data_IF_386993409061
#
_entry.id   IF_386993409061
#
_cell.length_a   1.000
_cell.length_b   1.000
_cell.length_c   1.000
_cell.angle_alpha   90.00
_cell.angle_beta   90.00
_cell.angle_gamma   90.00
#
_symmetry.space_group_name_H-M   'P 1'
#
loop_
_entity.id
_entity.type
_entity.pdbx_description
1 polymer ?
#
# COMPACT_ATOMS: atom_id res chain seq x y z
N UNK A 1 -5.72 -17.16 12.23
CA UNK A 1 -6.16 -16.33 11.82
C UNK A 1 -5.86 -16.54 10.07
N UNK A 2 -6.47 -17.26 9.08
CA UNK A 2 -6.22 -17.52 7.83
C UNK A 2 -6.08 -16.04 7.15
N UNK A 3 -5.16 -16.00 6.19
CA UNK A 3 -4.46 -15.40 5.14
C UNK A 3 -5.47 -15.18 3.79
N UNK A 4 -5.37 -14.26 3.57
CA UNK A 4 -6.11 -14.09 1.77
C UNK A 4 -4.76 -14.02 1.05
N UNK A 5 -3.44 -13.57 1.34
CA UNK A 5 -2.11 -13.55 1.15
C UNK A 5 -0.76 -13.31 1.52
N UNK A 6 0.40 -13.89 1.01
CA UNK A 6 1.28 -13.49 1.75
C UNK A 6 2.14 -12.21 0.74
N UNK A 7 2.96 -11.48 1.36
CA UNK A 7 3.59 -10.81 0.40
C UNK A 7 5.10 -11.13 -0.53
N UNK A 8 4.96 -11.05 -2.03
CA UNK A 8 6.09 -11.42 -2.38
C UNK A 8 6.95 -10.45 -3.28
N UNK A 9 7.90 -10.55 -2.88
CA UNK A 9 9.08 -9.29 -3.12
C UNK A 9 9.90 -9.64 -4.52
N UNK A 10 9.53 -9.05 -5.91
CA UNK A 10 10.25 -9.60 -6.88
C UNK A 10 11.96 -9.25 -7.02
N UNK A 11 12.40 -8.32 -6.68
CA UNK A 11 13.84 -7.87 -6.53
C UNK A 11 14.74 -8.78 -5.35
N UNK A 12 13.96 -8.76 -4.11
CA UNK A 12 14.16 -9.94 -3.10
C UNK A 12 14.57 -11.79 -4.02
N UNK A 13 13.96 -12.00 -4.75
CA UNK A 13 13.61 -13.36 -5.53
C UNK A 13 14.32 -13.44 -6.58
N UNK A 14 15.05 -12.33 -7.16
CA UNK A 14 15.94 -12.61 -8.58
C UNK A 14 17.44 -12.14 -7.50
N UNK A 15 17.06 -11.59 -6.23
CA UNK A 15 19.00 -11.32 -5.74
C UNK A 15 19.06 -12.46 -5.03
N UNK A 16 18.40 -13.22 -4.63
CA UNK A 16 18.45 -14.58 -3.65
C UNK A 16 19.34 -15.52 -4.07
N UNK A 17 20.91 -15.29 -3.79
CA UNK A 17 21.45 -16.44 -4.11
C UNK A 17 21.56 -18.17 -4.04
N UNK A 18 20.69 -17.78 -3.27
CA UNK A 18 20.40 -19.46 -3.62
C UNK A 18 18.83 -20.07 -4.15
N UNK A 19 17.85 -19.32 -4.45
CA UNK A 19 16.78 -19.27 -5.35
C UNK A 19 18.07 -19.15 -6.59
N UNK A 20 18.49 -18.40 -7.13
CA UNK A 20 19.43 -18.57 -8.53
C UNK A 20 20.28 -19.82 -8.78
N UNK A 21 20.18 -20.80 -7.76
CA UNK A 21 20.81 -21.72 -7.95
C UNK A 21 20.33 -22.60 -8.17
N UNK A 22 18.85 -22.72 -8.17
CA UNK A 22 17.17 -23.33 -8.09
C UNK A 22 17.46 -23.68 -9.86
N UNK A 23 16.99 -24.64 -10.62
CA UNK A 23 16.01 -25.14 -11.55
C UNK A 23 15.24 -23.77 -11.46
N UNK A 24 14.02 -23.90 -12.98
CA UNK A 24 13.14 -23.07 -13.26
C UNK A 24 12.21 -24.15 -12.54
N UNK A 25 11.78 -25.01 -12.60
CA UNK A 25 10.98 -26.62 -12.18
C UNK A 25 11.10 -26.36 -10.85
N UNK A 26 12.31 -26.18 -10.14
CA UNK A 26 12.76 -26.26 -8.79
C UNK A 26 12.11 -25.13 -8.27
N UNK A 27 12.28 -23.88 -8.72
CA UNK A 27 11.31 -22.24 -8.35
C UNK A 27 9.65 -22.64 -8.22
N UNK A 28 9.46 -23.05 -9.11
CA UNK A 28 7.72 -23.37 -8.92
C UNK A 28 7.60 -24.70 -8.16
N UNK A 29 8.12 -25.81 -7.60
CA UNK A 29 7.80 -26.01 -6.38
C UNK A 29 8.23 -25.53 -5.30
N UNK A 30 8.85 -24.43 -5.37
CA UNK A 30 9.17 -23.71 -3.97
C UNK A 30 8.16 -22.59 -3.88
N UNK A 31 7.51 -22.54 -5.05
CA UNK A 31 6.05 -21.66 -4.75
C UNK A 31 5.17 -22.50 -4.39
N UNK A 32 4.83 -23.92 -4.76
CA UNK A 32 3.56 -24.79 -4.11
C UNK A 32 4.26 -24.94 -2.79
N UNK A 33 5.27 -24.88 -2.37
CA UNK A 33 5.82 -25.19 -0.68
C UNK A 33 5.45 -23.88 0.16
N UNK A 34 5.83 -22.82 -0.39
CA UNK A 34 5.05 -21.61 -0.25
C UNK A 34 4.20 -21.29 -0.09
N UNK A 35 3.01 -21.98 -0.97
CA UNK A 35 1.31 -21.69 -0.87
C UNK A 35 1.04 -22.98 0.34
N UNK A 36 1.57 -24.16 0.28
CA UNK A 36 1.59 -24.72 1.64
C UNK A 36 1.90 -24.51 3.02
N UNK A 37 2.88 -23.83 3.03
CA UNK A 37 3.59 -23.37 4.20
C UNK A 37 2.76 -21.89 4.60
N UNK A 38 1.74 -21.46 3.45
CA UNK A 38 0.71 -20.14 4.17
C UNK A 38 -0.63 -20.31 4.56
N UNK A 39 -0.90 -21.92 4.07
CA UNK A 39 -1.94 -22.32 4.91
C UNK A 39 -2.13 -22.65 6.14
N UNK A 40 -0.46 -23.18 6.71
CA UNK A 40 -0.53 -23.83 7.69
C UNK A 40 -0.67 -23.06 8.85
N UNK A 41 -1.17 -23.62 10.29
CA UNK A 41 -1.76 -23.13 11.10
C UNK A 41 -0.73 -21.75 11.93
N UNK A 42 0.62 -22.23 12.04
CA UNK A 42 1.78 -21.74 11.93
C UNK A 42 2.82 -21.18 11.38
N UNK A 43 2.02 -19.86 11.05
CA UNK A 43 2.67 -19.62 9.60
C UNK A 43 4.03 -19.77 8.72
N UNK A 44 4.26 -20.49 7.87
CA UNK A 44 5.53 -20.34 6.85
C UNK A 44 6.41 -21.27 7.85
N UNK A 45 5.47 -22.16 8.36
CA UNK A 45 6.52 -23.45 8.86
C UNK A 45 4.92 -24.96 8.92
N UNK A 46 5.42 -25.66 8.44
CA UNK A 46 4.78 -26.76 8.51
C UNK A 46 5.49 -28.03 9.23
N UNK A 47 5.12 -28.81 9.91
CA UNK A 47 5.29 -29.92 10.82
C UNK A 47 4.68 -31.63 10.28
N UNK A 48 5.08 -31.93 8.67
CA UNK A 48 4.77 -32.53 7.90
C UNK A 48 5.92 -33.31 7.59
N UNK A 49 6.15 -34.81 7.72
CA UNK A 49 7.42 -35.80 7.08
C UNK A 49 7.31 -34.81 5.45
N UNK A 50 8.78 -35.28 5.15
CA UNK A 50 9.14 -34.32 3.98
C UNK A 50 8.59 -35.13 3.03
N UNK A 51 7.82 -36.28 2.88
CA UNK A 51 7.32 -37.04 1.89
C UNK A 51 5.52 -36.97 1.77
N UNK A 52 5.04 -36.42 3.08
CA UNK A 52 3.62 -35.90 2.66
C UNK A 52 3.69 -34.30 2.16
N UNK A 53 4.81 -33.84 2.30
CA UNK A 53 4.97 -32.37 1.77
C UNK A 53 5.81 -32.60 0.28
N UNK A 54 6.03 -33.76 -0.21
CA UNK A 54 6.35 -33.87 -1.67
C UNK A 54 5.09 -34.62 -1.95
N UNK A 55 4.24 -35.47 -1.60
CA UNK A 55 2.73 -35.47 -1.86
C UNK A 55 2.10 -34.16 -2.14
N UNK A 56 1.61 -33.44 -1.45
CA UNK A 56 0.80 -32.49 -0.98
C UNK A 56 1.41 -31.31 -2.32
N UNK A 57 2.57 -31.22 -2.60
CA UNK A 57 2.92 -30.60 -3.43
C UNK A 57 3.35 -30.79 -5.31
N UNK A 58 3.07 -32.16 -5.25
CA UNK A 58 2.93 -32.52 -6.40
C UNK A 58 4.49 -33.44 -6.85
N UNK A 59 5.54 -33.50 -5.95
CA UNK A 59 6.16 -33.32 -6.25
C UNK A 59 7.12 -34.92 -5.88
N UNK A 60 8.71 -34.73 -5.95
CA UNK A 60 9.11 -36.00 -5.59
C UNK A 60 10.09 -35.36 -3.96
N UNK A 61 10.52 -36.29 -3.05
CA UNK A 61 11.08 -36.21 -2.59
C UNK A 61 13.00 -35.47 -2.78
N UNK A 62 12.93 -36.10 -3.68
CA UNK A 62 14.50 -35.80 -3.85
C UNK A 62 14.62 -34.58 -4.71
N UNK A 63 13.22 -33.81 -5.09
CA UNK A 63 13.31 -32.27 -5.43
C UNK A 63 13.04 -31.74 -4.41
N UNK A 64 12.63 -31.97 -3.72
CA UNK A 64 12.49 -30.88 -1.95
C UNK A 64 14.05 -30.96 -1.37
N UNK A 65 15.04 -32.33 -1.27
CA UNK A 65 16.15 -32.48 -0.99
C UNK A 65 17.10 -31.71 -1.84
N UNK A 66 16.88 -31.14 -3.32
CA UNK A 66 17.10 -29.90 -4.06
C UNK A 66 16.94 -28.94 -3.81
N UNK A 67 15.75 -28.63 -2.57
CA UNK A 67 15.93 -27.18 -2.26
C UNK A 67 16.51 -27.02 -0.80
N UNK A 68 16.47 -27.87 -0.49
CA UNK A 68 16.70 -28.03 1.28
C UNK A 68 18.51 -28.31 1.27
N UNK A 69 19.25 -28.79 0.45
CA UNK A 69 20.47 -28.50 -0.10
C UNK A 69 21.08 -27.63 -0.56
N UNK A 70 20.09 -26.55 -1.32
CA UNK A 70 20.37 -25.36 -1.94
C UNK A 70 19.99 -23.95 -0.66
N UNK A 71 19.48 -24.58 0.33
CA UNK A 71 18.97 -24.05 2.07
C UNK A 71 18.41 -22.83 1.41
N UNK A 72 17.11 -23.41 0.60
CA UNK A 72 16.05 -22.14 -0.01
C UNK A 72 14.68 -23.06 1.21
N UNK A 73 14.21 -24.39 0.83
CA UNK A 73 13.79 -24.85 2.09
C UNK A 73 14.48 -25.21 3.69
N UNK A 74 13.98 -25.01 4.28
CA UNK A 74 14.87 -25.20 5.91
C UNK A 74 14.30 -26.01 6.66
N UNK A 75 14.83 -26.67 7.92
CA UNK A 75 14.32 -27.82 8.84
C UNK A 75 14.97 -28.92 8.48
N UNK A 76 14.31 -30.15 8.79
CA UNK A 76 14.73 -31.42 9.40
C UNK A 76 13.06 -32.12 9.57
N UNK A 77 13.38 -33.91 9.23
CA UNK A 77 12.15 -34.63 9.44
C UNK A 77 12.25 -34.77 10.49
N UNK A 78 11.38 -36.31 11.14
CA UNK A 78 11.15 -37.01 12.22
C UNK A 78 12.47 -37.43 13.00
N UNK A 79 13.20 -37.25 13.78
CA UNK A 79 14.56 -37.82 14.63
C UNK A 79 15.44 -37.11 14.55
N UNK A 80 15.47 -36.21 13.59
CA UNK A 80 16.75 -35.01 13.47
C UNK A 80 16.45 -33.80 14.20
N UNK A 81 17.84 -33.00 15.13
CA UNK A 81 17.52 -32.23 15.50
C UNK A 81 17.57 -30.75 14.70
N UNK A 82 16.73 -29.71 14.73
CA UNK A 82 16.76 -27.98 13.94
C UNK A 82 17.37 -27.46 14.45
N UNK A 83 18.57 -26.27 14.55
CA UNK A 83 18.88 -25.69 14.87
C UNK A 83 18.11 -23.98 15.06
N UNK A 84 17.82 -23.28 16.15
CA UNK A 84 17.09 -22.07 16.19
C UNK A 84 17.03 -21.54 15.06
N UNK A 85 15.78 -21.22 14.86
CA UNK A 85 16.17 -19.90 13.73
C UNK A 85 16.16 -18.58 14.47
N UNK A 86 17.32 -18.31 14.30
CA UNK A 86 17.71 -16.81 15.15
C UNK A 86 17.17 -15.55 14.01
N UNK A 87 16.39 -14.63 14.23
CA UNK A 87 17.00 -12.92 13.84
C UNK A 87 16.84 -11.90 14.29
N UNK A 88 17.75 -11.23 13.72
CA UNK A 88 18.67 -10.27 14.71
C UNK A 88 18.14 -8.98 13.69
N UNK A 89 17.04 -8.26 15.02
CA UNK A 89 16.21 -7.09 13.68
C UNK A 89 17.50 -5.67 13.85
N UNK A 90 17.30 -5.19 13.22
CA UNK A 90 18.35 -4.06 12.81
C UNK A 90 17.52 -2.62 12.67
N UNK A 91 18.13 -1.87 13.32
CA UNK A 91 17.72 -0.56 13.27
C UNK A 91 18.43 0.32 12.56
N UNK A 92 18.68 0.82 11.90
CA UNK A 92 20.17 1.96 10.88
C UNK A 92 21.14 1.26 10.95
N UNK A 93 21.89 1.32 11.83
CA UNK A 93 23.23 0.74 10.84
C UNK A 93 23.56 -0.26 12.64
N UNK A 94 22.43 -0.67 13.60
CA UNK A 94 22.72 -1.41 14.85
C UNK A 94 21.95 -2.16 14.79
N UNK A 95 22.62 -3.52 15.11
CA UNK A 95 22.18 -4.83 15.70
C UNK A 95 21.42 -4.80 16.62
N UNK A 96 20.28 -4.73 16.66
CA UNK A 96 19.63 -4.99 18.23
C UNK A 96 19.72 -6.43 18.69
N UNK A 97 19.25 -7.01 19.76
CA UNK A 97 19.18 -8.37 20.53
C UNK A 97 18.67 -9.36 19.98
N UNK A 98 19.70 -10.77 19.31
CA UNK A 98 18.68 -11.48 18.25
C UNK A 98 17.64 -12.31 19.49
N UNK A 99 16.94 -12.95 18.63
CA UNK A 99 15.38 -13.38 18.88
C UNK A 99 15.46 -14.49 18.22
N UNK A 100 14.92 -15.89 18.98
CA UNK A 100 14.98 -16.86 18.51
C UNK A 100 13.66 -16.93 17.80
N UNK A 101 13.12 -16.96 16.86
CA UNK A 101 11.72 -16.66 15.63
C UNK A 101 11.33 -18.36 16.15
N UNK A 102 11.85 -19.82 15.62
CA UNK A 102 11.69 -20.84 16.28
C UNK A 102 12.74 -21.03 17.06
N UNK A 103 12.43 -21.94 18.35
CA UNK A 103 13.48 -22.71 19.14
C UNK A 103 14.33 -23.90 18.26
N UNK A 104 14.74 -24.61 19.01
CA UNK A 104 15.59 -25.76 18.39
C UNK A 104 14.83 -26.72 18.93
N UNK A 105 14.54 -27.41 18.41
CA UNK A 105 13.76 -28.60 18.24
C UNK A 105 13.70 -29.71 17.44
N UNK A 106 13.27 -30.92 17.51
CA UNK A 106 13.28 -32.37 16.59
C UNK A 106 12.30 -31.84 15.71
N UNK A 107 12.85 -32.70 14.28
CA UNK A 107 11.58 -32.65 13.55
C UNK A 107 10.60 -33.66 13.40
N UNK A 108 9.22 -33.48 12.58
CA UNK A 108 9.41 -33.07 11.65
C UNK A 108 9.05 -31.11 11.64
N UNK A 109 10.08 -30.63 11.07
CA UNK A 109 10.00 -29.26 10.80
C UNK A 109 10.64 -28.65 9.86
N UNK A 110 10.07 -28.33 9.21
CA UNK A 110 9.96 -27.23 7.47
C UNK A 110 9.66 -26.32 7.25
N UNK A 111 10.57 -24.73 7.03
CA UNK A 111 10.00 -23.55 6.85
C UNK A 111 10.78 -23.12 5.98
N UNK A 112 9.83 -21.70 5.81
CA UNK A 112 10.43 -20.16 5.22
C UNK A 112 10.88 -19.24 5.98
N UNK A 113 12.20 -19.66 6.09
CA UNK A 113 12.56 -18.03 7.00
C UNK A 113 12.35 -17.05 6.59
N UNK A 114 12.06 -16.13 5.51
CA UNK A 114 11.68 -15.20 4.77
C UNK A 114 9.99 -15.18 5.62
N UNK A 115 9.65 -16.31 5.72
CA UNK A 115 7.91 -15.91 6.11
C UNK A 115 7.82 -15.78 7.46
N UNK A 116 8.63 -16.53 8.35
CA UNK A 116 8.69 -16.44 9.62
C UNK A 116 9.33 -15.21 10.29
N UNK A 117 10.23 -14.53 9.79
CA UNK A 117 10.86 -13.37 9.87
C UNK A 117 9.64 -12.27 9.35
N UNK A 118 9.16 -12.41 8.26
CA UNK A 118 8.02 -11.40 7.91
C UNK A 118 6.88 -11.40 9.03
N UNK A 119 6.50 -12.49 9.32
CA UNK A 119 5.44 -12.59 9.95
C UNK A 119 5.53 -11.85 11.45
N UNK A 120 7.03 -11.37 12.00
CA UNK A 120 7.70 -11.67 13.17
C UNK A 120 7.49 -10.06 12.87
N UNK A 121 7.65 -9.73 11.62
CA UNK A 121 7.96 -8.00 11.90
C UNK A 121 6.52 -7.25 11.27
N UNK A 122 5.24 -8.28 10.84
CA UNK A 122 4.03 -7.60 11.14
C UNK A 122 3.31 -7.89 12.10
N UNK A 123 3.70 -8.71 13.05
CA UNK A 123 3.68 -8.68 14.23
C UNK A 123 3.73 -7.63 15.33
N UNK A 124 4.97 -7.68 15.43
CA UNK A 124 5.56 -6.13 16.11
C UNK A 124 5.45 -4.67 15.41
N UNK A 125 5.08 -4.88 14.40
CA UNK A 125 4.13 -3.31 13.57
C UNK A 125 2.75 -3.23 13.91
N UNK A 126 2.09 -4.34 14.05
CA UNK A 126 0.82 -4.37 14.51
C UNK A 126 0.48 -4.19 15.99
N UNK A 127 1.49 -4.59 16.89
CA UNK A 127 1.07 -5.00 18.46
C UNK A 127 1.23 -3.03 18.60
N UNK A 128 2.39 -2.71 17.74
CA UNK A 128 3.20 -1.11 18.72
C UNK A 128 2.11 0.13 17.46
N UNK A 129 0.88 -0.60 17.30
CA UNK A 129 -0.26 0.30 16.80
C UNK A 129 -1.42 -0.13 17.60
N UNK A 130 -1.40 -0.76 18.59
CA UNK A 130 -3.52 -0.99 19.37
C UNK A 130 -3.45 -2.11 20.82
N UNK A 131 -3.78 -0.93 21.34
CA UNK A 131 -4.64 -1.94 22.51
C UNK A 131 -5.43 -2.75 22.17
N UNK A 132 -5.45 -4.31 22.86
CA UNK A 132 -5.92 -5.42 22.93
C UNK A 132 -7.36 -4.92 23.04
N UNK A 133 -8.49 -5.01 22.13
CA UNK A 133 -9.87 -5.59 22.41
C UNK A 133 -10.38 -6.65 21.78
N UNK A 134 -10.92 -7.82 22.61
CA UNK A 134 -11.23 -8.93 22.31
C UNK A 134 -12.79 -8.40 21.60
N UNK A 135 -13.30 -9.32 20.48
CA UNK A 135 -14.78 -9.62 20.30
C UNK A 135 -14.90 -8.64 19.85
N UNK A 136 -15.53 -8.75 18.20
CA UNK A 136 -16.43 -8.29 17.47
C UNK A 136 -16.41 -9.26 15.89
N UNK A 137 -17.10 -10.26 15.69
CA UNK A 137 -17.02 -10.49 14.23
C UNK A 137 -18.17 -9.92 13.68
N UNK A 138 -17.70 -9.18 12.49
CA UNK A 138 -18.79 -8.81 11.08
C UNK A 138 -17.94 -8.22 10.18
N UNK A 139 -18.07 -8.78 8.98
CA UNK A 139 -17.18 -8.36 7.63
C UNK A 139 -18.54 -7.93 7.08
N UNK A 140 -18.47 -6.66 6.47
CA UNK A 140 -18.97 -6.54 5.06
C UNK A 140 -17.77 -6.29 4.53
N UNK A 141 -18.09 -6.87 3.03
CA UNK A 141 -17.15 -6.93 1.82
C UNK A 141 -16.79 -5.73 0.85
N UNK A 142 -15.72 -5.01 0.93
CA UNK A 142 -15.16 -4.20 -0.88
C UNK A 142 -14.16 -4.02 -0.53
N UNK A 143 -13.87 -5.15 -1.51
CA UNK A 143 -12.25 -4.76 -2.62
C UNK A 143 -12.30 -3.44 -3.21
N UNK A 144 -11.42 -2.19 -3.28
CA UNK A 144 -11.38 -0.97 -4.27
C UNK A 144 -10.87 -1.30 -5.34
N UNK A 145 -11.53 -1.26 -6.61
CA UNK A 145 -11.37 -1.80 -7.90
C UNK A 145 -10.52 -0.53 -8.66
N UNK A 146 -9.66 -0.83 -9.49
CA UNK A 146 -8.71 0.03 -10.37
C UNK A 146 -9.03 0.68 -11.66
N UNK A 147 -9.02 1.69 -11.09
CA UNK A 147 -9.78 2.61 -12.39
C UNK A 147 -8.83 1.66 -14.21
N UNK A 148 -9.63 1.74 -14.93
CA UNK A 148 -9.05 1.15 -15.95
C UNK A 148 -9.17 2.25 -17.20
N UNK A 149 -8.09 1.98 -18.31
CA UNK A 149 -8.06 2.48 -19.63
C UNK A 149 -7.55 3.96 -19.94
N UNK A 150 -5.82 4.22 -20.34
CA UNK A 150 -5.80 5.39 -21.16
C UNK A 150 -5.82 5.04 -22.50
N UNK A 151 -6.54 5.67 -23.40
CA UNK A 151 -6.62 6.36 -24.57
C UNK A 151 -6.13 7.46 -25.03
N UNK A 152 -5.09 7.02 -26.35
CA UNK A 152 -4.27 7.93 -26.49
C UNK A 152 -5.31 9.25 -27.65
N UNK A 153 -5.19 11.08 -27.04
CA UNK A 153 -5.05 12.15 -28.16
C UNK A 153 -4.93 12.17 -29.00
N UNK A 154 -5.63 12.89 -30.28
CA UNK A 154 -4.73 13.09 -30.97
C UNK A 154 -4.34 14.26 -31.16
N UNK A 155 -3.22 14.74 -32.30
CA UNK A 155 -2.53 15.86 -32.57
C UNK A 155 -2.91 16.39 -33.93
N UNK A 156 -3.17 17.80 -34.46
CA UNK A 156 -2.89 18.76 -35.41
C UNK A 156 -2.42 17.90 -36.57
N UNK A 157 -3.16 18.93 -37.85
CA UNK A 157 -2.31 18.13 -38.96
C UNK A 157 -1.41 19.07 -39.33
N UNK A 158 -0.52 18.97 -40.53
CA UNK A 158 0.15 20.23 -41.16
C UNK A 158 0.73 19.01 -42.52
N UNK A 159 0.49 19.40 -44.28
CA UNK A 159 0.94 19.35 -45.04
C UNK A 159 1.16 20.10 -46.10
N UNK A 160 2.19 20.31 -46.90
CA UNK A 160 2.32 19.25 -48.58
C UNK A 160 3.55 18.83 -48.99
N UNK A 161 3.49 17.29 -49.85
CA UNK A 161 4.06 16.66 -50.53
C UNK A 161 5.71 16.80 -51.26
N UNK A 162 6.34 16.24 -51.87
CA UNK A 162 6.05 15.00 -52.65
C UNK A 162 7.50 14.24 -52.38
N UNK A 163 6.49 13.04 -52.60
CA UNK A 163 6.92 11.62 -53.87
C UNK A 163 8.40 11.46 -53.94
N UNK A 164 9.14 10.15 -54.80
CA UNK A 164 8.39 8.96 -54.49
C UNK A 164 9.51 7.63 -54.41
N UNK A 165 9.24 6.22 -54.20
CA UNK A 165 9.64 5.25 -54.81
C UNK A 165 9.17 3.38 -54.63
N UNK A 166 8.35 3.02 -55.17
CA UNK A 166 8.38 1.41 -55.38
C UNK A 166 7.96 0.45 -54.24
N UNK A 167 7.29 -0.60 -54.57
CA UNK A 167 6.61 -1.77 -54.55
C UNK A 167 7.20 -3.21 -54.43
N UNK A 168 6.81 -4.30 -53.63
CA UNK A 168 5.55 -4.91 -53.69
C UNK A 168 5.25 -5.45 -52.93
N UNK A 169 4.22 -6.44 -52.69
CA UNK A 169 3.37 -7.59 -51.70
C UNK A 169 4.30 -8.66 -51.98
N UNK A 170 3.74 -9.98 -51.09
CA UNK A 170 2.44 -10.37 -50.62
C UNK A 170 2.06 -11.33 -49.69
N UNK A 171 0.81 -11.19 -49.14
CA UNK A 171 -0.05 -12.04 -48.08
C UNK A 171 0.02 -13.39 -48.92
N UNK A 172 -0.19 -14.46 -48.30
CA UNK A 172 -1.75 -14.91 -47.57
C UNK A 172 -2.15 -15.34 -46.60
N UNK A 173 -2.72 -16.04 -46.13
CA UNK A 173 -4.51 -16.12 -46.56
C UNK A 173 -5.74 -15.65 -45.54
N UNK A 174 -6.95 -15.81 -46.23
CA UNK A 174 -8.03 -15.90 -45.55
C UNK A 174 -9.15 -16.90 -45.69
N UNK A 175 -9.95 -16.84 -44.90
CA UNK A 175 -11.14 -17.76 -44.96
C UNK A 175 -12.74 -16.83 -44.17
N UNK A 176 -13.66 -17.09 -45.12
CA UNK A 176 -15.15 -16.65 -44.96
C UNK A 176 -15.75 -16.38 -43.39
N UNK A 177 -16.24 -15.27 -42.81
CA UNK A 177 -17.99 -14.82 -43.97
C UNK A 177 -19.04 -16.11 -43.32
N UNK A 178 -20.18 -15.65 -43.10
CA UNK A 178 -20.64 -14.62 -43.55
C UNK A 178 -22.12 -14.43 -42.42
N UNK A 179 -22.84 -13.33 -42.39
CA UNK A 179 -23.57 -12.54 -43.09
C UNK A 179 -25.16 -13.09 -42.36
N UNK A 180 -26.16 -12.61 -42.41
CA UNK A 180 -26.92 -11.53 -42.23
C UNK A 180 -27.79 -11.16 -41.13
N UNK A 181 -28.50 -9.89 -40.83
CA UNK A 181 -28.94 -8.37 -41.35
C UNK A 181 -29.32 -7.83 -40.39
N UNK A 182 -29.80 -6.69 -40.56
CA UNK A 182 -30.69 -5.64 -39.53
C UNK A 182 -31.67 -5.60 -40.42
N UNK A 183 -32.97 -4.70 -39.73
CA UNK A 183 -33.13 -3.56 -40.50
C UNK A 183 -33.96 -2.27 -38.95
N UNK A 184 -33.26 -1.38 -39.08
CA UNK A 184 -34.40 0.14 -39.22
C UNK A 184 -35.46 0.24 -38.07
N UNK A 185 -35.90 1.60 -37.74
CA UNK A 185 -35.48 2.83 -37.43
C UNK A 185 -36.50 3.49 -36.92
N UNK A 186 -36.26 4.29 -36.33
CA UNK A 186 -36.83 6.01 -36.24
C UNK A 186 -36.24 6.92 -35.61
N UNK A 187 -36.70 8.30 -36.12
CA UNK A 187 -36.30 9.54 -35.62
C UNK A 187 -37.33 10.57 -35.24
N UNK A 188 -37.47 11.22 -34.22
CA UNK A 188 -37.97 12.95 -33.72
C UNK A 188 -37.45 12.94 -32.25
N UNK A 189 -36.68 13.74 -31.94
CA UNK A 189 -37.18 15.47 -32.40
C UNK A 189 -37.94 15.85 -30.92
N UNK A 190 -37.56 16.50 -29.84
CA UNK A 190 -38.12 17.80 -29.93
C UNK A 190 -39.25 17.71 -29.21
N UNK A 191 -39.90 18.34 -27.89
CA UNK A 191 -40.69 19.60 -27.44
C UNK A 191 -41.07 19.40 -25.99
N UNK A 192 -40.51 20.55 -25.06
CA UNK A 192 -41.23 21.02 -24.15
C UNK A 192 -42.97 20.76 -23.55
N UNK A 193 -42.46 20.67 -22.53
CA UNK A 193 -43.62 20.88 -21.52
C UNK A 193 -43.12 21.46 -20.36
N UNK A 194 -43.03 22.24 -19.59
CA UNK A 194 -42.93 23.12 -18.69
C UNK A 194 -44.41 23.43 -17.69
N UNK A 195 -44.33 22.99 -16.56
CA UNK A 195 -45.35 23.25 -15.51
C UNK A 195 -44.98 24.26 -14.47
N UNK A 196 -45.88 25.64 -14.34
CA UNK A 196 -45.63 26.21 -13.26
C UNK A 196 -45.56 25.93 -11.93
N UNK A 197 -45.22 26.41 -10.87
CA UNK A 197 -44.79 25.95 -9.26
C UNK A 197 -46.01 26.26 -8.58
N UNK A 198 -46.04 25.09 -7.58
CA UNK A 198 -46.83 25.18 -6.27
C UNK A 198 -45.50 25.33 -5.10
N UNK A 199 -46.23 26.64 -3.82
CA UNK A 199 -45.39 26.94 -3.12
C UNK A 199 -45.70 25.92 -1.96
N UNK A 200 -45.24 25.15 -1.29
CA UNK A 200 -44.61 25.03 0.08
C UNK A 200 -44.22 23.49 0.15
N UNK A 201 -42.87 23.58 0.01
CA UNK A 201 -42.11 22.72 1.56
C UNK A 201 -40.51 23.74 1.42
N UNK A 202 -40.22 24.28 2.76
CA UNK A 202 -38.90 24.87 2.59
C UNK A 202 -38.04 23.97 3.31
N UNK A 203 -37.33 22.42 2.45
CA UNK A 203 -36.81 21.41 2.85
C UNK A 203 -35.45 22.45 3.33
N UNK A 204 -34.73 22.12 4.10
CA UNK A 204 -33.18 22.34 4.70
C UNK A 204 -32.35 22.65 3.58
N UNK A 205 -31.61 24.05 2.96
CA UNK A 205 -31.26 24.44 1.80
C UNK A 205 -29.98 23.44 1.45
N UNK A 206 -30.00 22.76 0.52
CA UNK A 206 -28.84 21.70 0.38
C UNK A 206 -27.61 22.33 0.02
N UNK A 207 -26.56 21.82 0.93
CA UNK A 207 -25.31 22.50 1.20
C UNK A 207 -24.37 22.78 0.22
N UNK A 208 -23.75 23.64 -0.08
CA UNK A 208 -23.54 24.03 -1.52
C UNK A 208 -21.87 22.92 -1.30
N UNK A 209 -22.06 22.41 -2.75
CA UNK A 209 -21.00 21.16 -3.13
C UNK A 209 -19.35 21.77 -3.06
N UNK A 210 -18.52 22.09 -2.03
CA UNK A 210 -17.45 22.37 -2.32
C UNK A 210 -15.97 21.56 -3.19
N UNK A 211 -15.92 22.32 -4.32
CA UNK A 211 -14.79 22.34 -5.42
C UNK A 211 -13.82 21.81 -4.46
N UNK A 212 -12.49 21.42 -5.06
CA UNK A 212 -10.97 20.56 -4.73
C UNK A 212 -10.33 22.10 -5.59
N UNK A 213 -9.80 22.67 -4.21
CA UNK A 213 -9.03 23.71 -4.29
C UNK A 213 -7.52 23.47 -3.89
N UNK A 214 -6.71 24.04 -4.25
CA UNK A 214 -5.66 24.08 -4.08
C UNK A 214 -4.84 24.75 -2.41
N UNK A 215 -3.90 24.48 -2.10
CA UNK A 215 -3.83 24.59 -0.23
C UNK A 215 -3.45 26.25 -0.51
N UNK A 216 -2.71 26.71 -1.11
CA UNK A 216 -2.84 28.28 -1.54
C UNK A 216 -3.72 28.71 -1.18
N UNK A 217 -4.68 28.33 -2.63
CA UNK A 217 -6.17 28.86 -2.51
C UNK A 217 -7.09 28.84 -1.15
N UNK A 218 -6.81 27.39 -0.76
CA UNK A 218 -7.33 27.78 1.21
C UNK A 218 -6.98 28.84 1.91
N UNK A 219 -5.57 28.83 2.50
CA UNK A 219 -4.66 30.23 2.88
C UNK A 219 -5.60 31.21 2.73
N UNK A 220 -5.37 31.71 1.02
CA UNK A 220 -5.82 32.68 0.52
C UNK A 220 -7.32 33.06 1.25
N UNK A 221 -7.85 31.91 1.21
CA UNK A 221 -9.53 32.51 1.19
C UNK A 221 -9.49 32.36 2.59
N UNK A 222 -8.86 31.87 3.95
CA UNK A 222 -9.10 31.92 5.25
C UNK A 222 -8.42 33.36 5.76
N UNK A 223 -7.13 33.99 4.84
CA UNK A 223 -7.10 35.02 5.25
C UNK A 223 -7.99 36.43 4.73
N UNK A 224 -8.39 36.19 3.39
CA UNK A 224 -9.46 37.07 3.28
C UNK A 224 -10.66 37.10 3.89
N UNK A 225 -10.86 36.20 4.81
CA UNK A 225 -11.97 35.83 5.80
C UNK A 225 -11.61 36.35 7.60
N UNK A 226 -10.50 36.73 7.50
CA UNK A 226 -9.84 37.04 8.68
C UNK A 226 -9.65 35.93 9.63
N UNK A 227 -9.58 34.48 9.05
CA UNK A 227 -9.88 33.49 9.88
C UNK A 227 -8.81 32.97 9.62
N UNK A 228 -8.15 31.97 10.99
CA UNK A 228 -7.14 31.10 11.12
C UNK A 228 -7.04 30.22 10.30
N UNK A 229 -6.37 29.36 9.30
CA UNK A 229 -6.53 27.99 9.16
C UNK A 229 -6.70 27.06 9.83
N UNK A 230 -5.97 26.47 10.99
CA UNK A 230 -6.33 26.09 12.04
C UNK A 230 -6.57 26.35 13.30
N UNK A 231 -6.60 27.58 13.84
CA UNK A 231 -7.29 27.91 15.22
C UNK A 231 -8.49 27.68 15.53
N UNK A 232 -9.11 28.08 14.42
CA UNK A 232 -10.67 27.79 14.80
C UNK A 232 -11.15 26.40 14.71
N UNK A 233 -10.36 25.90 13.91
CA UNK A 233 -10.74 23.87 13.83
C UNK A 233 -10.44 23.06 15.08
N UNK A 234 -11.82 23.03 15.76
CA UNK A 234 -11.91 22.36 17.13
C UNK A 234 -11.23 20.75 16.96
N UNK A 235 -11.68 19.77 15.99
CA UNK A 235 -11.39 18.63 15.53
C UNK A 235 -10.22 18.45 15.79
N UNK A 236 -9.24 19.33 15.24
CA UNK A 236 -8.02 19.15 15.33
C UNK A 236 -6.99 18.87 16.85
N UNK A 237 -7.71 20.15 17.68
CA UNK A 237 -7.59 20.44 18.90
C UNK A 237 -7.98 19.51 19.91
N UNK A 238 -8.76 18.70 19.87
CA UNK A 238 -9.78 18.12 20.39
C UNK A 238 -8.89 16.75 20.55
N UNK A 239 -8.81 16.18 19.33
CA UNK A 239 -7.59 15.19 19.31
C UNK A 239 -5.70 15.13 19.73
N UNK A 240 -5.39 16.87 19.61
CA UNK A 240 -4.40 17.17 19.92
C UNK A 240 -4.07 16.99 21.74
N UNK A 241 -5.65 17.57 22.48
CA UNK A 241 -5.69 17.16 23.99
C UNK A 241 -5.66 15.72 24.28
N UNK A 242 -6.54 15.06 23.37
CA UNK A 242 -7.16 13.71 23.85
C UNK A 242 -6.18 12.73 23.96
N UNK A 243 -5.27 13.00 22.94
CA UNK A 243 -3.61 12.50 22.48
C UNK A 243 -2.58 12.57 22.86
N UNK A 244 -2.50 13.57 24.33
CA UNK A 244 -1.90 15.06 25.00
C UNK A 244 -0.37 15.22 24.03
N UNK A 245 -0.47 15.65 22.64
CA UNK A 245 0.34 15.47 21.46
C UNK A 245 0.97 16.86 22.11
N UNK A 246 2.17 17.53 21.95
CA UNK A 246 2.88 18.78 22.18
C UNK A 246 2.06 19.65 21.41
N UNK A 247 2.08 20.66 21.77
CA UNK A 247 1.60 21.39 20.57
C UNK A 247 2.90 21.65 19.50
N UNK A 248 4.29 21.48 19.73
CA UNK A 248 5.64 22.22 19.04
C UNK A 248 5.56 20.96 17.99
N UNK A 249 4.95 19.68 18.27
CA UNK A 249 4.84 18.72 16.98
C UNK A 249 3.51 19.16 16.41
N UNK A 250 2.56 19.81 16.81
CA UNK A 250 1.74 19.95 15.59
C UNK A 250 1.79 21.66 14.67
N UNK A 251 2.53 21.99 15.43
CA UNK A 251 3.71 23.16 14.69
C UNK A 251 4.36 22.78 14.10
N UNK A 252 5.17 21.69 13.84
CA UNK A 252 6.34 21.77 13.13
C UNK A 252 5.46 20.37 11.65
N UNK A 253 4.67 19.78 12.23
CA UNK A 253 3.71 19.00 11.29
C UNK A 253 2.94 20.01 10.27
N UNK A 254 2.41 21.09 11.12
CA UNK A 254 1.94 22.77 10.07
C UNK A 254 2.65 22.99 9.03
N UNK A 255 3.90 23.52 9.30
CA UNK A 255 4.75 23.81 8.47
C UNK A 255 6.17 22.57 7.55
N UNK A 256 5.87 21.73 7.75
CA UNK A 256 5.73 20.51 6.85
C UNK A 256 5.02 19.73 5.99
N UNK A 257 3.96 20.42 6.62
CA UNK A 257 2.47 20.56 5.58
C UNK A 257 2.34 21.60 4.67
N UNK A 258 2.66 22.69 4.99
CA UNK A 258 3.12 23.90 4.28
C UNK A 258 3.91 24.01 3.14
N UNK A 259 5.01 23.16 3.66
CA UNK A 259 6.35 22.85 3.27
C UNK A 259 6.05 21.80 1.62
N UNK A 260 4.74 20.65 1.57
CA UNK A 260 4.80 19.77 0.82
C UNK A 260 3.62 20.32 -0.02
N UNK A 261 2.74 21.14 0.11
CA UNK A 261 1.69 21.47 -0.68
C UNK A 261 1.69 23.11 -1.00
N UNK A 262 2.25 24.17 -0.47
CA UNK A 262 2.37 24.89 -1.58
C UNK A 262 3.41 24.80 -2.38
N UNK A 263 3.38 26.33 -3.10
CA UNK A 263 4.18 26.24 -4.85
C UNK A 263 5.93 26.33 -4.22
N UNK A 264 6.90 25.67 -4.78
CA UNK A 264 7.82 25.17 -4.68
C UNK A 264 8.13 24.41 -3.74
N UNK A 265 7.05 23.05 -3.25
CA UNK A 265 6.77 22.16 -2.39
C UNK A 265 7.29 20.62 -3.49
N UNK A 266 6.54 19.86 -2.32
CA UNK A 266 6.90 18.42 -3.38
C UNK A 266 5.59 18.00 -4.23
N UNK A 267 4.42 18.18 -3.78
CA UNK A 267 2.77 18.03 -4.51
C UNK A 267 1.93 19.46 -4.21
N UNK A 268 2.71 20.75 -4.95
CA UNK A 268 1.83 21.73 -5.18
C UNK A 268 0.41 21.86 -6.31
N UNK A 269 0.52 20.60 -6.68
CA UNK A 269 -0.75 20.65 -7.72
C UNK A 269 -1.81 19.51 -6.64
N UNK A 270 -1.46 19.60 -5.88
CA UNK A 270 -2.07 18.69 -4.53
C UNK A 270 -3.92 19.69 -4.94
N UNK A 271 -5.03 19.14 -5.30
CA UNK A 271 -6.28 19.41 -5.03
C UNK A 271 -7.08 18.85 -3.21
N UNK A 272 -7.51 19.42 -2.81
CA UNK A 272 -8.96 18.93 -1.95
C UNK A 272 -10.13 19.27 -1.57
N UNK A 273 -11.13 18.88 -0.89
CA UNK A 273 -12.21 19.62 -0.73
C UNK A 273 -12.26 20.17 0.58
N UNK A 274 -11.30 19.49 1.65
CA UNK A 274 -11.53 20.20 3.08
C UNK A 274 -10.13 19.64 3.13
N UNK A 275 -9.26 21.11 3.15
CA UNK A 275 -7.58 21.22 4.00
C UNK A 275 -7.78 20.72 5.25
N UNK A 276 -8.84 21.17 6.25
CA UNK A 276 -8.29 21.00 7.69
C UNK A 276 -8.62 19.94 8.18
N UNK A 277 -9.40 18.92 7.52
CA UNK A 277 -9.70 17.25 7.60
C UNK A 277 -8.01 16.96 7.08
N UNK A 278 -8.01 17.27 5.77
CA UNK A 278 -6.90 16.63 5.22
C UNK A 278 -5.92 16.79 6.33
N UNK A 279 -5.15 17.90 6.84
CA UNK A 279 -4.35 18.14 7.61
C UNK A 279 -4.73 17.22 9.22
N UNK A 280 -5.58 17.58 9.86
CA UNK A 280 -5.94 16.96 10.58
C UNK A 280 -5.37 15.36 10.89
N UNK A 281 -6.11 14.63 9.44
CA UNK A 281 -5.65 13.03 9.29
C UNK A 281 -4.19 13.14 9.53
N UNK A 282 -3.39 14.04 9.23
CA UNK A 282 -2.15 14.20 8.29
C UNK A 282 -1.22 14.06 10.38
N UNK A 283 -1.99 14.64 11.12
CA UNK A 283 -1.39 14.64 12.31
C UNK A 283 -1.73 12.94 13.55
N UNK A 284 -3.11 12.83 12.83
CA UNK A 284 -3.37 11.84 13.82
C UNK A 284 -2.94 10.39 13.62
N UNK A 285 -2.56 10.41 12.23
CA UNK A 285 -1.69 9.25 11.45
C UNK A 285 -0.22 9.23 11.25
N UNK A 286 0.25 10.28 11.96
CA UNK A 286 1.32 10.85 11.91
C UNK A 286 2.56 10.70 10.73
N UNK A 287 1.58 10.95 9.61
CA UNK A 287 1.99 11.04 8.29
C UNK A 287 3.30 11.00 7.73
N UNK A 288 4.08 12.39 8.32
CA UNK A 288 5.35 12.51 8.23
C UNK A 288 6.26 11.56 8.95
N UNK A 289 5.71 11.63 9.97
CA UNK A 289 6.62 10.42 10.94
C UNK A 289 7.38 11.28 11.68
N UNK A 290 7.02 12.42 11.84
CA UNK A 290 7.76 13.33 12.79
C UNK A 290 8.40 12.72 14.26
N UNK A 291 7.12 12.21 14.91
CA UNK A 291 7.47 11.88 16.23
C UNK A 291 7.28 10.74 16.37
N UNK A 292 7.86 10.17 17.78
CA UNK A 292 7.39 8.66 18.02
C UNK A 292 7.06 8.75 19.38
N UNK A 293 6.61 7.57 20.50
CA UNK A 293 6.02 7.65 21.79
C UNK A 293 7.08 6.40 22.04
N UNK A 294 7.92 6.95 23.61
CA UNK A 294 9.08 5.84 24.38
C UNK A 294 8.13 5.20 25.09
N UNK A 295 8.79 4.26 25.86
CA UNK A 295 8.17 3.44 26.99
C UNK A 295 7.53 4.02 27.63
N UNK A 296 7.43 5.36 28.12
CA UNK A 296 7.28 6.15 29.30
C UNK A 296 5.92 6.51 28.60
N UNK A 297 5.75 6.52 27.78
CA UNK A 297 4.34 6.91 27.00
C UNK A 297 4.67 8.69 26.47
N UNK A 298 6.29 9.00 26.88
CA UNK A 298 6.83 10.58 26.41
C UNK A 298 6.82 10.60 24.71
N UNK A 299 6.43 11.90 24.08
CA UNK A 299 6.40 12.14 22.64
C UNK A 299 8.24 12.66 22.43
N UNK A 300 8.46 12.36 21.92
CA UNK A 300 10.10 12.66 20.93
C UNK A 300 9.97 12.77 19.68
N UNK A 301 10.86 13.52 19.38
CA UNK A 301 10.98 14.18 17.65
C UNK A 301 11.93 12.92 17.16
N UNK A 302 11.73 11.97 16.17
CA UNK A 302 12.32 11.39 15.55
C UNK A 302 13.52 11.62 14.40
N UNK A 303 14.42 10.96 14.16
CA UNK A 303 15.19 11.24 12.84
C UNK A 303 14.95 12.18 11.99
N UNK A 304 13.36 12.12 11.77
CA UNK A 304 12.70 13.18 10.63
C UNK A 304 11.86 14.43 11.45
N UNK A 305 11.79 14.01 12.62
CA UNK A 305 10.97 15.20 13.62
C UNK A 305 12.19 16.64 13.46
N UNK A 306 13.55 16.07 14.01
CA UNK A 306 14.59 16.80 14.00
C UNK A 306 15.30 17.20 12.80
N UNK A 307 14.65 16.79 11.44
CA UNK A 307 15.77 17.22 10.44
C UNK A 307 14.70 18.32 10.50
N UNK A 308 13.08 17.92 10.10
CA UNK A 308 11.97 19.52 10.16
C UNK A 308 12.76 20.49 10.98
N UNK A 309 12.75 20.10 12.36
CA UNK A 309 12.58 21.11 13.12
C UNK A 309 14.04 22.16 12.97
N UNK A 310 15.38 21.56 12.74
CA UNK A 310 16.52 21.83 11.99
C UNK A 310 16.16 22.99 10.62
N UNK A 311 15.35 22.26 9.94
CA UNK A 311 14.98 23.02 8.55
C UNK A 311 13.94 24.39 8.89
N UNK A 312 13.48 24.29 9.64
CA UNK A 312 12.33 25.51 10.29
C UNK A 312 13.17 26.48 10.95
N UNK A 313 14.51 25.92 11.78
CA UNK A 313 15.15 27.18 12.80
C UNK A 313 15.96 27.62 11.47
N UNK A 314 16.49 26.91 10.08
CA UNK A 314 17.34 27.32 9.61
C UNK A 314 16.20 28.93 8.40
N UNK A 315 15.17 28.33 8.20
CA UNK A 315 14.15 29.54 7.65
C UNK A 315 13.74 30.62 8.46
N UNK A 316 13.83 30.51 9.93
CA UNK A 316 13.66 31.70 10.78
C UNK A 316 14.48 32.40 10.95
N UNK A 317 15.76 32.11 10.73
CA UNK A 317 17.28 32.43 11.21
C UNK A 317 17.44 33.33 9.89
N UNK A 318 16.57 33.39 8.69
CA UNK A 318 17.10 33.66 7.19
C UNK A 318 16.40 35.44 7.01
#
# INVERSE_FOLDING_TARGET
MIRPSFQFYPADWQANSNLRRCTHEEKGIWLDVLCLLHDQSEYGVCRWPLAEIAQAVGCTEQKLQGLINKGVLKGVDAGALEAPLVYVPRSGRRNGTPIALLAGQEGPLWYSSRMVIDEYKRIQRGDAGGVPNALQESSPNHSPKPPFGEAPKPTPKDTPEPSPKDSPNPSPFSCAQASRAAPSSSSSSSSSKEKPPNPADAGPAAKPRLSAIALQTFLDECQAKGERPLRDYAPLWTYQQGAKLPLDMVTLAWAEFRRRFLPGGTQPDKRQKDWRGTFRKYVENNYFKLWAIDREGQYFLTSTGKQAEKFQETLEAA
#
